data_IF_872535573571
#
_entry.id   IF_872535573571
#
_cell.length_a   1.000
_cell.length_b   1.000
_cell.length_c   1.000
_cell.angle_alpha   90.00
_cell.angle_beta   90.00
_cell.angle_gamma   90.00
#
_symmetry.space_group_name_H-M   'P 1'
#
loop_
_entity.id
_entity.type
_entity.pdbx_description
1 polymer ?
#
# COMPACT_ATOMS: atom_id res chain seq x y z
N UNK A 1 -8.57 -8.34 16.17
CA UNK A 1 -7.46 -7.31 15.29
C UNK A 1 -7.50 -7.14 14.10
N UNK A 2 -6.81 -6.48 13.37
CA UNK A 2 -6.54 -6.31 12.33
C UNK A 2 -4.83 -6.94 11.96
N UNK A 3 -4.40 -7.83 11.51
CA UNK A 3 -3.12 -8.62 11.17
C UNK A 3 -2.18 -7.32 11.33
N UNK A 4 -0.76 -7.12 12.15
CA UNK A 4 -0.15 -6.16 12.14
C UNK A 4 0.92 -6.77 11.58
N UNK A 5 2.31 -6.09 11.21
CA UNK A 5 3.36 -6.49 11.21
C UNK A 5 4.18 -7.27 12.20
N UNK A 6 4.50 -8.14 12.16
CA UNK A 6 5.19 -8.77 13.17
C UNK A 6 6.60 -8.56 13.24
N UNK A 7 7.52 -9.02 11.92
CA UNK A 7 9.04 -8.72 11.85
C UNK A 7 9.02 -9.39 10.32
N UNK A 8 9.97 -8.40 9.95
CA UNK A 8 10.32 -8.39 8.72
C UNK A 8 12.05 -8.19 8.44
N UNK A 9 12.54 -9.02 7.14
CA UNK A 9 14.00 -8.72 6.92
C UNK A 9 13.98 -8.14 5.34
N UNK A 10 15.61 -7.27 5.35
CA UNK A 10 15.39 -5.98 3.84
C UNK A 10 16.87 -6.26 3.71
N UNK A 11 17.02 -6.35 2.27
CA UNK A 11 17.92 -6.69 1.59
C UNK A 11 18.30 -5.00 0.55
N UNK A 12 19.13 -3.81 1.03
CA UNK A 12 18.83 -2.72 0.35
C UNK A 12 20.39 -2.45 0.08
N UNK A 13 20.24 -1.82 -1.56
CA UNK A 13 21.12 -1.76 -2.62
C UNK A 13 21.67 -0.14 -2.80
N UNK A 14 22.58 0.49 -2.77
CA UNK A 14 23.12 1.70 -3.54
C UNK A 14 23.15 1.41 -4.76
N UNK A 15 24.01 0.58 -5.24
CA UNK A 15 24.47 0.68 -6.11
C UNK A 15 25.70 1.19 -7.15
N UNK A 16 25.52 2.59 -6.91
CA UNK A 16 26.26 3.58 -6.87
C UNK A 16 27.81 3.97 -5.84
N UNK A 17 28.73 4.04 -6.02
CA UNK A 17 29.87 4.57 -5.56
C UNK A 17 29.76 5.98 -4.88
N UNK A 18 29.02 6.10 -5.57
CA UNK A 18 28.76 8.10 -4.77
C UNK A 18 27.14 8.49 -4.44
N UNK A 19 26.79 7.52 -4.32
CA UNK A 19 25.44 7.55 -3.89
C UNK A 19 25.13 7.10 -2.07
N UNK A 20 24.95 7.69 -1.17
CA UNK A 20 24.99 7.26 0.08
C UNK A 20 23.62 6.67 0.17
N UNK A 21 22.64 6.84 -0.55
CA UNK A 21 21.24 6.80 -0.24
C UNK A 21 20.87 4.56 -1.03
N UNK A 22 20.06 4.16 -0.46
CA UNK A 22 19.65 2.45 -1.09
C UNK A 22 18.59 3.27 -1.96
N UNK A 23 19.07 2.37 -3.09
CA UNK A 23 18.32 2.67 -4.49
C UNK A 23 17.56 1.58 -4.91
N UNK A 24 17.67 0.80 -4.37
CA UNK A 24 16.86 -0.95 -4.38
C UNK A 24 16.94 -1.21 -2.75
N UNK A 25 15.42 -2.06 -2.68
CA UNK A 25 15.04 -2.48 -1.46
C UNK A 25 14.23 -3.70 -2.17
N UNK A 26 14.31 -5.43 -1.09
CA UNK A 26 13.84 -6.53 -0.95
C UNK A 26 13.23 -6.49 -0.13
N UNK A 27 12.11 -6.51 0.39
CA UNK A 27 11.85 -6.94 1.94
C UNK A 27 10.96 -7.82 2.43
N UNK A 28 11.19 -8.98 2.98
CA UNK A 28 10.27 -9.72 3.16
C UNK A 28 9.49 -9.66 4.94
N UNK A 29 8.49 -10.13 4.63
CA UNK A 29 7.22 -9.77 5.75
C UNK A 29 6.58 -10.72 6.75
N UNK A 30 6.74 -11.23 7.90
CA UNK A 30 5.77 -11.84 8.36
C UNK A 30 4.86 -11.25 9.47
N UNK A 31 3.66 -11.65 9.24
CA UNK A 31 2.43 -11.13 9.59
C UNK A 31 1.71 -12.01 10.59
N UNK A 32 1.30 -11.02 11.81
CA UNK A 32 0.89 -11.29 12.90
C UNK A 32 -0.60 -12.51 13.23
N UNK A 33 -1.02 -12.51 11.98
CA UNK A 33 -1.95 -13.59 11.39
C UNK A 33 -1.55 -14.57 10.81
N UNK A 34 0.24 -14.75 10.65
CA UNK A 34 0.96 -15.49 9.74
C UNK A 34 0.63 -15.56 8.37
N UNK A 35 0.12 -14.38 7.97
CA UNK A 35 0.13 -14.01 6.45
C UNK A 35 1.83 -13.82 6.04
N UNK A 36 2.26 -13.42 4.86
CA UNK A 36 3.43 -13.30 4.58
C UNK A 36 3.65 -12.44 3.65
N UNK A 37 4.34 -10.82 3.73
CA UNK A 37 4.35 -10.24 2.09
C UNK A 37 6.10 -9.89 1.96
N UNK A 38 5.78 -9.43 0.45
CA UNK A 38 6.97 -9.21 -0.12
C UNK A 38 6.94 -7.29 -0.45
N UNK A 39 7.89 -6.24 0.12
CA UNK A 39 7.92 -5.19 -0.63
C UNK A 39 9.07 -5.43 -1.47
N UNK A 40 8.86 -4.41 -2.98
CA UNK A 40 10.16 -4.52 -3.57
C UNK A 40 10.07 -2.63 -4.01
N UNK A 41 10.96 -1.76 -3.66
CA UNK A 41 10.94 -0.51 -4.34
C UNK A 41 12.31 -0.70 -4.76
N UNK A 42 12.77 0.45 -6.12
CA UNK A 42 13.36 0.22 -6.68
C UNK A 42 13.96 1.77 -7.79
N UNK A 43 14.81 2.70 -7.81
CA UNK A 43 14.75 4.01 -8.31
C UNK A 43 15.30 3.29 -9.74
N UNK A 44 15.78 2.20 -10.15
CA UNK A 44 16.89 1.49 -10.95
C UNK A 44 15.81 0.50 -12.15
N UNK A 45 14.88 0.20 -11.66
CA UNK A 45 14.10 -0.52 -12.83
C UNK A 45 13.45 0.16 -13.58
N UNK A 46 14.39 0.47 -14.66
CA UNK A 46 14.50 1.54 -16.33
C UNK A 46 12.86 0.43 -16.77
N UNK A 47 12.25 1.62 -16.78
CA UNK A 47 10.90 1.24 -17.91
C UNK A 47 9.89 1.15 -16.98
N UNK A 48 9.98 0.67 -15.41
CA UNK A 48 8.79 0.31 -15.07
C UNK A 48 8.12 1.82 -14.67
N UNK A 49 8.30 2.78 -14.99
CA UNK A 49 7.56 4.41 -14.51
C UNK A 49 7.35 4.37 -13.19
N UNK A 50 6.10 4.20 -12.74
CA UNK A 50 6.18 4.76 -10.62
C UNK A 50 5.47 3.45 -10.42
N UNK A 51 4.99 2.56 -10.96
CA UNK A 51 4.68 1.01 -10.86
C UNK A 51 3.98 0.72 -9.46
N UNK A 52 3.43 1.61 -9.09
CA UNK A 52 3.00 1.08 -7.95
C UNK A 52 1.54 0.11 -7.41
N UNK A 53 1.94 -0.80 -7.17
CA UNK A 53 1.18 -2.24 -7.33
C UNK A 53 0.98 -2.57 -5.91
N UNK A 54 -0.33 -3.47 -5.64
CA UNK A 54 -0.71 -4.23 -4.63
C UNK A 54 -0.75 -5.56 -5.27
N UNK A 55 -1.11 -6.60 -4.36
CA UNK A 55 -1.51 -7.78 -4.87
C UNK A 55 -1.98 -8.35 -3.39
N UNK A 56 -3.25 -9.29 -2.94
CA UNK A 56 -3.45 -9.88 -1.99
C UNK A 56 -3.58 -11.00 -2.40
N UNK A 57 -3.80 -12.11 -1.81
CA UNK A 57 -4.02 -13.32 -1.85
C UNK A 57 -4.52 -14.17 -0.74
N UNK A 58 -5.64 -14.61 -0.28
CA UNK A 58 -6.39 -15.68 0.59
C UNK A 58 -6.57 -16.56 0.12
N UNK A 59 -7.37 -17.64 0.97
CA UNK A 59 -7.93 -18.81 1.09
C UNK A 59 -8.98 -19.03 0.16
N UNK A 60 -9.62 -17.89 -0.43
CA UNK A 60 -10.66 -17.52 -0.57
C UNK A 60 -10.81 -16.72 -2.31
N UNK A 61 -9.42 -16.69 -2.79
CA UNK A 61 -9.03 -15.19 -4.10
C UNK A 61 -8.24 -14.68 -3.30
N UNK A 62 -7.95 -13.64 -4.60
CA UNK A 62 -7.40 -12.99 -4.42
C UNK A 62 -7.38 -11.52 -5.23
N UNK A 63 -6.80 -10.25 -4.98
CA UNK A 63 -7.44 -8.86 -5.03
C UNK A 63 -5.77 -8.42 -5.44
N UNK A 64 -5.89 -7.55 -7.19
CA UNK A 64 -4.45 -6.84 -7.79
C UNK A 64 -5.05 -5.65 -8.67
N UNK A 65 -4.14 -4.54 -8.17
CA UNK A 65 -5.00 -3.00 -8.22
C UNK A 65 -3.39 -2.91 -8.64
N UNK A 66 -3.27 -1.48 -9.47
CA UNK A 66 -2.21 -1.29 -9.84
C UNK A 66 -2.43 0.69 -10.51
N UNK A 67 -1.51 1.73 -9.65
CA UNK A 67 -1.96 3.08 -9.46
C UNK A 67 -1.85 3.59 -11.34
N UNK A 68 -0.94 2.62 -12.40
CA UNK A 68 -1.29 3.83 -13.59
C UNK A 68 -2.45 3.25 -14.37
N UNK A 69 -3.41 2.50 -13.67
CA UNK A 69 -4.73 1.81 -13.86
C UNK A 69 -5.76 1.98 -12.87
N UNK A 70 -6.11 3.19 -11.86
CA UNK A 70 -6.36 3.39 -10.70
C UNK A 70 -7.73 2.63 -10.91
N UNK A 71 -8.83 2.55 -11.55
CA UNK A 71 -10.37 2.92 -11.84
C UNK A 71 -10.47 1.58 -11.77
N UNK A 72 -9.97 0.28 -11.83
CA UNK A 72 -9.76 -1.19 -11.86
C UNK A 72 -9.45 -1.82 -11.05
N UNK A 73 -10.31 -2.69 -10.38
CA UNK A 73 -9.56 -3.96 -9.24
C UNK A 73 -9.60 -4.94 -9.53
N UNK A 74 -8.66 -6.09 -9.65
CA UNK A 74 -8.88 -7.66 -10.21
C UNK A 74 -9.19 -8.74 -9.21
N UNK A 75 -10.30 -8.81 -9.30
CA UNK A 75 -10.98 -9.90 -8.11
C UNK A 75 -10.30 -11.53 -8.94
N UNK A 76 -9.68 -12.20 -8.06
CA UNK A 76 -9.07 -13.45 -8.78
C UNK A 76 -10.14 -14.40 -7.68
N UNK A 77 -10.41 -15.62 -8.40
CA UNK A 77 -11.37 -16.78 -7.78
C UNK A 77 -10.65 -17.94 -8.50
N UNK A 78 -10.70 -19.34 -7.95
CA UNK A 78 -10.25 -20.84 -8.54
C UNK A 78 -11.98 -21.14 -9.01
N UNK A 79 -12.69 -20.60 -9.11
CA UNK A 79 -14.48 -20.60 -9.15
C UNK A 79 -14.68 -20.35 -10.63
N UNK A 80 -14.25 -19.18 -10.45
CA UNK A 80 -14.94 -18.39 -11.66
C UNK A 80 -13.35 -17.51 -12.33
N UNK A 81 -13.25 -17.26 -13.72
CA UNK A 81 -12.84 -15.92 -14.69
C UNK A 81 -12.51 -14.74 -14.04
N UNK A 82 -11.58 -14.50 -14.12
CA UNK A 82 -11.11 -12.84 -13.17
C UNK A 82 -12.01 -12.06 -13.48
N UNK A 83 -12.41 -11.36 -12.52
CA UNK A 83 -13.73 -10.33 -12.47
C UNK A 83 -12.97 -8.93 -12.55
N UNK A 84 -12.92 -8.21 -13.26
CA UNK A 84 -12.44 -6.50 -13.30
C UNK A 84 -13.65 -5.83 -12.50
N UNK A 85 -13.56 -5.32 -11.21
CA UNK A 85 -14.03 -4.34 -11.05
C UNK A 85 -14.29 -3.25 -11.34
N UNK A 86 -14.75 -2.19 -11.51
CA UNK A 86 -14.93 -0.52 -12.42
C UNK A 86 -15.02 0.14 -10.83
N UNK A 87 -14.17 1.38 -10.87
CA UNK A 87 -15.03 2.54 -9.87
C UNK A 87 -15.63 3.28 -10.44
N UNK A 88 -16.73 3.47 -9.08
CA UNK A 88 -18.37 4.23 -9.50
C UNK A 88 -19.15 3.65 -9.23
N UNK A 89 -19.07 1.92 -9.84
CA UNK A 89 -20.43 1.21 -9.51
C UNK A 89 -21.28 0.66 -8.17
N UNK A 90 -22.32 0.50 -8.02
CA UNK A 90 -23.20 0.21 -7.09
C UNK A 90 -22.73 -1.07 -6.50
N UNK A 91 -21.89 -2.14 -7.23
CA UNK A 91 -21.54 -3.57 -6.07
C UNK A 91 -20.23 -3.13 -5.54
N UNK A 92 -19.92 -1.66 -5.57
CA UNK A 92 -18.65 -1.46 -4.93
C UNK A 92 -18.63 -1.23 -3.38
N UNK A 93 -17.35 -1.21 -2.35
CA UNK A 93 -18.20 -1.12 -1.13
C UNK A 93 -18.26 0.57 -0.92
N UNK A 94 -19.04 0.86 0.44
CA UNK A 94 -19.60 2.13 0.66
C UNK A 94 -18.34 3.35 0.44
N UNK A 95 -17.28 2.90 0.97
CA UNK A 95 -16.25 3.40 1.15
C UNK A 95 -15.84 4.23 0.43
N UNK A 96 -15.04 3.19 -1.00
CA UNK A 96 -14.91 3.23 -2.36
C UNK A 96 -15.98 4.09 -3.07
N UNK A 97 -17.12 4.13 -2.59
CA UNK A 97 -17.98 4.56 -3.60
C UNK A 97 -18.02 6.42 -2.97
N UNK A 98 -17.83 6.78 -1.57
CA UNK A 98 -17.29 7.98 -1.40
C UNK A 98 -16.22 8.59 -1.84
N UNK A 99 -15.29 7.34 -2.12
CA UNK A 99 -14.08 8.07 -2.59
C UNK A 99 -13.59 8.28 -4.09
N UNK A 100 -15.71 8.08 -4.74
CA UNK A 100 -15.02 8.07 -6.09
C UNK A 100 -16.22 9.10 -6.74
N UNK A 101 -15.81 10.21 -7.21
CA UNK A 101 -16.76 11.44 -7.62
C UNK A 101 -17.36 11.80 -8.79
N UNK A 102 -17.03 10.75 -10.02
CA UNK A 102 -16.99 10.99 -11.12
C UNK A 102 -18.18 9.73 -11.49
N UNK A 103 -18.89 9.88 -12.24
CA UNK A 103 -20.01 8.66 -12.66
C UNK A 103 -18.85 7.50 -13.60
N UNK A 104 -19.57 7.06 -13.40
CA UNK A 104 -18.87 5.46 -13.89
C UNK A 104 -18.27 5.58 -15.48
N UNK A 105 -17.04 5.16 -15.67
CA UNK A 105 -16.75 5.52 -17.68
C UNK A 105 -15.72 6.78 -17.46
N UNK A 106 -15.81 7.42 -16.24
CA UNK A 106 -14.73 8.78 -16.16
C UNK A 106 -13.59 7.96 -15.27
N UNK A 107 -12.30 8.29 -15.69
CA UNK A 107 -11.24 8.04 -14.94
C UNK A 107 -11.27 9.42 -14.22
N UNK A 108 -10.66 8.81 -12.89
CA UNK A 108 -10.19 9.32 -11.70
C UNK A 108 -8.76 8.76 -11.50
N UNK A 109 -7.79 9.47 -10.61
CA UNK A 109 -6.47 9.35 -10.68
C UNK A 109 -6.24 9.77 -9.43
N UNK A 110 -4.32 10.46 -9.21
CA UNK A 110 -3.94 10.61 -8.86
C UNK A 110 -4.58 12.14 -7.65
N UNK A 111 -4.53 12.94 -8.59
CA UNK A 111 -5.20 14.17 -7.66
C UNK A 111 -6.48 14.27 -7.22
N UNK A 112 -7.47 13.15 -7.82
CA UNK A 112 -8.68 12.85 -6.86
C UNK A 112 -8.55 12.47 -6.05
N UNK A 113 -7.70 11.30 -5.45
CA UNK A 113 -7.00 10.35 -4.53
C UNK A 113 -6.51 11.21 -3.55
N UNK A 114 -5.82 12.68 -3.59
CA UNK A 114 -4.97 13.49 -2.63
C UNK A 114 -6.47 14.73 -2.23
N UNK A 115 -6.87 14.94 -3.24
CA UNK A 115 -8.76 15.58 -3.05
C UNK A 115 -9.39 14.82 -1.92
N UNK A 116 -9.27 13.29 -1.86
CA UNK A 116 -10.04 12.36 -0.83
C UNK A 116 -9.34 12.98 0.63
N UNK A 117 -8.11 12.22 0.69
CA UNK A 117 -7.38 12.80 1.74
C UNK A 117 -7.58 14.43 2.51
N UNK A 118 -7.27 15.08 1.45
CA UNK A 118 -7.52 16.76 1.96
C UNK A 118 -9.18 16.55 2.43
N UNK A 119 -10.06 15.97 1.75
CA UNK A 119 -11.37 16.07 2.31
C UNK A 119 -11.55 15.34 3.63
N UNK A 120 -10.95 14.37 3.82
CA UNK A 120 -11.01 13.63 5.77
C UNK A 120 -10.30 14.31 6.48
N UNK A 121 -9.43 15.27 6.10
CA UNK A 121 -8.57 16.10 7.31
C UNK A 121 -9.40 17.07 7.26
N UNK A 122 -10.25 17.82 6.50
CA UNK A 122 -10.85 19.37 6.39
C UNK A 122 -12.10 18.67 7.48
N UNK A 123 -12.84 17.47 7.20
CA UNK A 123 -14.00 16.55 8.19
C UNK A 123 -13.55 16.74 9.41
N UNK A 124 -12.31 16.00 9.89
CA UNK A 124 -11.04 15.97 11.21
C UNK A 124 -11.38 17.36 11.78
N UNK A 125 -10.92 18.10 11.18
CA UNK A 125 -10.70 19.63 11.47
C UNK A 125 -12.07 20.70 12.02
N UNK A 126 -12.92 20.10 11.12
CA UNK A 126 -14.50 20.75 11.73
C UNK A 126 -15.29 19.81 12.43
N UNK A 127 -14.72 18.99 13.32
CA UNK A 127 -15.31 17.77 13.86
C UNK A 127 -16.81 17.03 13.10
N UNK A 128 -16.63 17.11 11.77
CA UNK A 128 -17.62 16.18 11.06
C UNK A 128 -17.04 14.60 10.97
N UNK A 129 -18.40 13.78 11.39
CA UNK A 129 -18.19 12.36 10.94
C UNK A 129 -16.93 11.59 9.58
N UNK A 130 -15.83 11.13 9.84
CA UNK A 130 -15.32 10.76 8.88
C UNK A 130 -14.66 9.25 9.03
N UNK A 131 -14.14 8.60 8.09
CA UNK A 131 -13.97 7.05 8.44
C UNK A 131 -12.40 7.24 8.67
N UNK A 132 -11.88 6.85 9.48
CA UNK A 132 -10.39 6.22 10.09
C UNK A 132 -9.79 5.91 8.39
N UNK A 133 -10.14 5.30 7.76
CA UNK A 133 -9.28 5.08 6.78
C UNK A 133 -9.22 6.14 5.34
N UNK A 134 -10.22 6.91 5.77
CA UNK A 134 -9.48 8.17 4.89
C UNK A 134 -8.67 9.45 4.69
N UNK A 135 -7.23 9.06 5.63
CA UNK A 135 -6.09 9.53 5.70
C UNK A 135 -5.16 8.89 7.03
N UNK A 136 -4.32 9.01 6.62
CA UNK A 136 -3.32 7.82 7.83
C UNK A 136 -3.17 9.23 8.92
N UNK A 137 -3.21 8.14 10.38
CA UNK A 137 -3.32 8.98 11.23
C UNK A 137 -1.74 9.46 11.96
N UNK A 138 -1.23 9.72 12.92
CA UNK A 138 0.08 10.16 13.60
C UNK A 138 0.71 8.88 13.88
N UNK A 139 -0.23 8.29 14.82
CA UNK A 139 0.65 6.95 15.03
C UNK A 139 1.30 6.40 13.71
N UNK A 140 0.35 6.00 12.47
CA UNK A 140 0.70 5.21 11.61
C UNK A 140 1.57 6.26 10.90
N UNK A 141 1.97 7.31 10.75
CA UNK A 141 3.04 7.89 10.88
C UNK A 141 4.67 7.55 11.15
N UNK A 142 4.16 7.58 13.04
CA UNK A 142 5.42 7.23 13.50
C UNK A 142 5.68 5.43 13.29
N UNK A 143 4.66 4.60 12.87
CA UNK A 143 4.98 3.24 13.12
C UNK A 143 5.72 3.61 11.25
N UNK A 144 5.70 3.98 10.45
CA UNK A 144 6.21 3.92 8.83
C UNK A 144 7.51 4.50 9.33
N UNK A 145 7.66 5.65 10.46
CA UNK A 145 9.05 6.06 10.51
C UNK A 145 10.05 5.10 11.19
N UNK A 146 9.33 4.39 12.34
CA UNK A 146 9.95 3.05 12.72
C UNK A 146 10.22 2.32 11.98
N UNK A 147 9.26 1.67 11.09
CA UNK A 147 9.48 0.63 9.97
C UNK A 147 10.47 0.87 9.00
N UNK A 148 11.14 2.40 8.46
CA UNK A 148 12.03 2.73 7.50
C UNK A 148 13.77 2.50 8.37
N UNK A 149 13.77 2.82 9.77
CA UNK A 149 14.88 2.92 10.58
C UNK A 149 15.19 1.14 10.93
N UNK A 150 13.89 0.17 11.15
CA UNK A 150 14.43 -0.72 11.28
C UNK A 150 14.44 -1.49 10.10
N UNK A 151 13.89 -1.42 8.68
CA UNK A 151 14.85 -1.60 7.77
C UNK A 151 16.03 -1.61 7.22
N UNK A 152 16.66 -0.32 7.53
CA UNK A 152 18.16 0.52 8.03
C UNK A 152 19.33 -0.98 8.94
N UNK A 153 18.30 -0.45 9.91
CA UNK A 153 18.74 -2.07 11.27
C UNK A 153 19.28 -3.26 10.79
N UNK A 154 18.23 -4.07 9.92
CA UNK A 154 17.88 -4.96 9.47
C UNK A 154 18.99 -5.34 8.29
N UNK A 155 19.35 -4.19 7.60
CA UNK A 155 20.04 -4.70 6.69
C UNK A 155 21.91 -4.63 6.74
N UNK A 156 21.80 -3.21 8.01
CA UNK A 156 23.73 -3.47 8.22
C UNK A 156 23.53 -4.07 9.17
N UNK A 157 22.81 -5.28 9.59
CA UNK A 157 23.63 -6.63 10.47
C UNK A 157 23.23 -7.61 9.93
N UNK A 158 23.02 -7.66 8.67
CA UNK A 158 22.83 -8.49 7.51
C UNK A 158 21.74 -9.42 7.31
N UNK A 159 21.00 -8.46 6.91
CA UNK A 159 19.24 -8.56 6.74
C UNK A 159 18.60 -9.67 7.69
N UNK A 160 18.87 -9.43 9.35
CA UNK A 160 18.38 -10.12 10.03
C UNK A 160 16.92 -10.04 10.40
N UNK A 161 16.13 -10.28 10.82
CA UNK A 161 14.65 -10.49 10.98
C UNK A 161 14.76 -9.26 12.19
N UNK A 162 14.10 -8.11 12.10
CA UNK A 162 13.48 -6.92 13.56
C UNK A 162 12.18 -6.96 13.18
N UNK A 163 11.92 -6.65 14.50
CA UNK A 163 10.54 -6.36 14.66
C UNK A 163 9.99 -4.92 15.05
N UNK A 164 8.94 -4.54 14.68
CA UNK A 164 8.84 -3.22 14.89
C UNK A 164 8.17 -3.38 16.17
N UNK A 165 8.17 -1.86 16.95
CA UNK A 165 8.34 -1.03 18.19
C UNK A 165 6.44 -1.26 18.36
N UNK A 166 6.39 -2.02 19.90
CA UNK A 166 4.91 -2.10 19.67
C UNK A 166 4.07 -0.35 20.10
#
# INVERSE_FOLDING_TARGET
>A
MPAGVLSFSSDLNTLYDDNPMDVDANILIRFSNNAKGVIRSSQIATGEENNLRISVYGAKGGLKWEQENPNYLSHLSDENPIQVLKSGHAYNDPLSLDGTKLPPGHPEGIFDSMGNIYKGVARAINNEPYDPAEFPSLEDGVRGMDFIERTLESNSNGNVWVELNK
#
